data_IF_933960346239
#
_entry.id   IF_933960346239
#
_cell.length_a   1.000
_cell.length_b   1.000
_cell.length_c   1.000
_cell.angle_alpha   90.00
_cell.angle_beta   90.00
_cell.angle_gamma   90.00
#
_symmetry.space_group_name_H-M   'P 1'
#
loop_
_entity.id
_entity.type
_entity.pdbx_description
1 polymer ?
#
# COMPACT_ATOMS: atom_id res chain seq x y z
N UNK A 1 -7.09 -1.76 -8.43
CA UNK A 1 -6.19 -3.08 -9.63
C UNK A 1 -6.36 -3.01 -11.05
N UNK A 2 -5.55 -2.54 -12.02
CA UNK A 2 -6.18 -3.26 -13.39
C UNK A 2 -6.56 -4.84 -13.21
N UNK A 3 -7.16 -5.43 -14.06
CA UNK A 3 -7.57 -6.68 -14.01
C UNK A 3 -6.85 -7.61 -14.24
N UNK A 4 -5.89 -7.34 -15.49
CA UNK A 4 -4.53 -7.93 -15.41
C UNK A 4 -3.55 -7.86 -14.74
N UNK A 5 -3.87 -7.49 -13.66
CA UNK A 5 -2.63 -7.08 -12.70
C UNK A 5 -3.57 -8.05 -10.87
N UNK A 6 -4.84 -8.31 -11.58
CA UNK A 6 -5.42 -9.22 -10.22
C UNK A 6 -5.51 -10.64 -10.43
N UNK A 7 -5.71 -11.29 -9.07
CA UNK A 7 -5.55 -12.91 -8.99
C UNK A 7 -5.63 -13.14 -7.87
N UNK A 8 -6.71 -14.43 -7.84
CA UNK A 8 -7.02 -15.13 -6.52
C UNK A 8 -6.79 -16.52 -6.42
N UNK A 9 -6.03 -16.74 -5.05
CA UNK A 9 -6.63 -16.35 -4.20
C UNK A 9 -5.40 -14.47 -4.04
N UNK A 10 -5.74 -13.84 -3.69
CA UNK A 10 -5.30 -12.44 -3.67
C UNK A 10 -3.48 -12.51 -3.51
N UNK A 11 -3.34 -13.06 -2.99
CA UNK A 11 -1.65 -13.71 -2.70
C UNK A 11 -1.75 -15.31 -2.58
N UNK A 12 -0.83 -16.02 -2.90
CA UNK A 12 -0.44 -17.33 -2.70
C UNK A 12 0.95 -17.51 -1.74
N UNK A 13 0.58 -18.90 -1.28
CA UNK A 13 1.14 -18.91 0.53
C UNK A 13 2.46 -19.06 0.03
N UNK A 14 3.04 -19.03 -1.15
CA UNK A 14 4.27 -18.61 -1.82
C UNK A 14 4.92 -17.56 -1.77
N UNK A 15 4.13 -16.46 -2.12
CA UNK A 15 4.40 -14.74 -2.72
C UNK A 15 4.19 -14.63 -0.88
N UNK A 16 3.67 -14.94 -0.25
CA UNK A 16 3.26 -14.55 1.26
C UNK A 16 4.67 -14.44 1.99
N UNK A 17 5.22 -16.33 2.10
CA UNK A 17 6.34 -16.40 2.26
C UNK A 17 7.62 -15.25 1.82
N UNK A 18 7.84 -15.07 0.77
CA UNK A 18 8.83 -14.15 0.33
C UNK A 18 8.37 -12.93 0.31
N UNK A 19 6.81 -12.52 0.87
CA UNK A 19 6.82 -11.09 1.25
C UNK A 19 7.36 -10.72 2.62
N UNK A 20 6.96 -12.16 3.45
CA UNK A 20 7.40 -12.10 5.12
C UNK A 20 8.91 -12.47 4.98
N UNK A 21 9.82 -13.07 4.37
CA UNK A 21 11.19 -13.11 4.42
C UNK A 21 11.82 -11.61 4.02
N UNK A 22 11.41 -11.04 2.92
CA UNK A 22 11.63 -10.28 2.33
C UNK A 22 11.35 -8.96 3.47
N UNK A 23 10.64 -9.19 4.77
CA UNK A 23 10.92 -7.55 6.02
C UNK A 23 9.53 -7.00 5.61
N UNK A 24 8.37 -7.50 5.14
CA UNK A 24 7.14 -7.07 4.44
C UNK A 24 6.56 -7.57 6.41
N UNK A 25 5.77 -6.20 6.90
CA UNK A 25 4.85 -7.06 8.17
C UNK A 25 3.35 -6.89 7.94
N UNK A 26 2.79 -7.51 8.36
CA UNK A 26 0.87 -7.57 8.05
C UNK A 26 0.50 -8.08 9.09
N UNK A 27 -0.83 -6.87 9.35
CA UNK A 27 -1.91 -6.85 9.52
C UNK A 27 -3.25 -7.50 9.03
N UNK A 28 -4.01 -8.14 9.57
CA UNK A 28 -5.16 -8.70 9.12
C UNK A 28 -6.25 -8.54 9.94
N UNK A 29 -7.56 -8.67 9.25
CA UNK A 29 -8.67 -8.46 10.05
C UNK A 29 -9.23 -9.62 9.69
N UNK A 30 -10.02 -10.33 10.35
CA UNK A 30 -10.54 -11.51 10.77
C UNK A 30 -11.83 -11.10 11.11
N UNK A 31 -13.11 -11.89 10.57
CA UNK A 31 -14.45 -11.92 10.68
C UNK A 31 -15.45 -13.53 10.36
N UNK A 32 -16.11 -14.20 11.43
CA UNK A 32 -16.32 -15.18 11.19
C UNK A 32 -15.37 -16.17 10.51
N UNK A 33 -14.28 -16.42 11.30
CA UNK A 33 -13.02 -17.57 10.74
C UNK A 33 -12.21 -17.12 9.66
N UNK A 34 -12.84 -15.83 8.90
CA UNK A 34 -12.09 -15.84 7.98
C UNK A 34 -11.10 -14.35 7.75
N UNK A 35 -10.09 -14.20 6.86
CA UNK A 35 -9.18 -13.02 6.75
C UNK A 35 -9.89 -12.33 5.76
N UNK A 36 -10.76 -11.05 5.93
CA UNK A 36 -11.46 -10.26 5.15
C UNK A 36 -10.31 -9.48 4.64
N UNK A 37 -9.35 -8.56 5.35
CA UNK A 37 -8.91 -7.80 4.92
C UNK A 37 -7.25 -7.77 5.61
N UNK A 38 -6.38 -7.21 4.71
CA UNK A 38 -4.80 -7.53 4.60
C UNK A 38 -4.00 -6.08 4.59
N UNK A 39 -3.07 -5.48 5.73
CA UNK A 39 -2.07 -4.48 4.93
C UNK A 39 -1.03 -5.12 5.43
N UNK A 40 0.32 -5.04 4.35
CA UNK A 40 1.81 -5.36 4.20
C UNK A 40 2.34 -3.94 4.46
N UNK A 41 3.13 -3.69 5.37
CA UNK A 41 4.22 -2.11 4.71
C UNK A 41 5.72 -3.08 5.07
N UNK A 42 6.82 -2.66 4.40
CA UNK A 42 8.07 -2.62 4.46
C UNK A 42 8.82 -1.54 5.21
N UNK A 43 9.97 -1.57 6.35
CA UNK A 43 10.35 -0.58 6.34
C UNK A 43 11.68 -0.14 5.18
N UNK A 44 12.42 0.84 5.22
CA UNK A 44 13.19 0.70 3.83
C UNK A 44 14.04 1.68 4.68
N UNK A 45 14.04 1.65 6.14
CA UNK A 45 15.22 3.19 6.44
C UNK A 45 14.58 3.81 7.07
N UNK A 46 14.58 4.64 5.79
CA UNK A 46 14.40 6.15 6.27
C UNK A 46 12.65 6.35 6.11
N UNK A 47 12.11 5.73 5.48
CA UNK A 47 10.62 5.60 5.09
C UNK A 47 10.08 4.07 5.30
N UNK A 48 8.64 3.52 5.31
CA UNK A 48 7.92 2.78 5.37
C UNK A 48 7.03 2.86 4.17
N UNK A 49 7.16 1.42 3.45
CA UNK A 49 6.26 1.32 2.56
C UNK A 49 4.88 0.44 2.66
N UNK A 50 3.95 0.74 2.13
CA UNK A 50 2.50 -0.07 2.37
C UNK A 50 2.67 -0.60 0.75
N UNK A 51 2.92 -2.35 1.00
CA UNK A 51 3.21 -3.34 0.08
C UNK A 51 2.60 -3.91 -0.64
N UNK A 52 1.50 -3.99 0.09
CA UNK A 52 -0.02 -4.96 -0.33
C UNK A 52 -1.32 -3.97 0.78
N UNK A 53 -2.23 -3.63 0.40
CA UNK A 53 -3.77 -3.30 1.11
C UNK A 53 -5.30 -3.85 0.41
N UNK A 54 -5.69 -4.83 0.96
CA UNK A 54 -6.57 -5.14 0.16
C UNK A 54 -7.66 -5.42 1.51
N UNK A 55 -9.33 -5.66 0.86
CA UNK A 55 -10.12 -5.86 1.58
C UNK A 55 -11.16 -7.11 0.93
N UNK A 56 -11.80 -7.41 1.59
CA UNK A 56 -12.95 -8.80 0.72
C UNK A 56 -13.89 -7.70 -0.20
N UNK A 57 -14.59 -7.65 -1.22
CA UNK A 57 -15.02 -6.71 -2.00
C UNK A 57 -16.18 -6.63 -0.64
N UNK A 58 -17.39 -8.11 -0.39
CA UNK A 58 -18.31 -8.01 0.47
C UNK A 58 -17.72 -7.25 1.75
N UNK A 59 -16.59 -6.99 2.05
CA UNK A 59 -16.67 -6.35 3.74
C UNK A 59 -15.87 -4.76 3.26
N UNK A 60 -15.99 -4.57 1.69
CA UNK A 60 -15.55 -3.05 1.80
C UNK A 60 -16.19 -2.39 2.59
N UNK A 61 -16.15 -0.94 2.29
CA UNK A 61 -17.07 0.21 2.89
C UNK A 61 -17.46 0.24 4.42
N UNK A 62 -16.83 -0.73 5.22
CA UNK A 62 -17.25 -0.99 6.63
C UNK A 62 -16.20 -0.45 7.63
N UNK A 63 -14.87 0.29 7.24
CA UNK A 63 -13.94 0.43 7.93
C UNK A 63 -12.77 -0.74 8.18
N UNK A 64 -12.72 -1.05 7.71
CA UNK A 64 -12.04 -1.95 7.48
C UNK A 64 -10.27 -1.78 7.25
N UNK A 65 -10.02 -1.23 6.10
CA UNK A 65 -9.27 -0.74 5.61
C UNK A 65 -8.50 0.39 6.69
N UNK A 66 -9.40 1.41 7.13
CA UNK A 66 -9.09 2.30 7.71
C UNK A 66 -8.08 1.83 9.14
N UNK A 67 -8.96 0.57 9.90
CA UNK A 67 -8.54 0.20 10.67
C UNK A 67 -7.34 -0.88 10.71
N UNK A 68 -7.40 -1.62 9.49
CA UNK A 68 -5.95 -1.79 9.37
C UNK A 68 -4.68 -0.90 9.41
N UNK A 69 -4.95 0.53 8.60
CA UNK A 69 -4.20 1.00 8.87
C UNK A 69 -3.61 1.97 9.98
N UNK A 70 -4.74 2.43 10.62
CA UNK A 70 -4.26 2.58 12.27
C UNK A 70 -3.55 1.74 12.73
N UNK A 71 -3.49 0.55 12.73
CA UNK A 71 -2.64 -0.40 13.55
C UNK A 71 -1.48 -0.94 12.67
N UNK A 72 -1.20 -0.35 11.36
CA UNK A 72 0.09 -0.43 10.56
C UNK A 72 0.74 1.11 11.47
N UNK A 73 -0.13 2.48 11.04
CA UNK A 73 0.94 3.53 11.90
C UNK A 73 0.93 3.42 13.43
N UNK A 74 0.36 2.48 14.00
CA UNK A 74 0.63 2.74 15.84
C UNK A 74 2.40 2.01 15.72
N UNK A 75 2.52 1.17 14.63
CA UNK A 75 4.00 0.80 14.62
C UNK A 75 5.11 1.43 14.19
N UNK A 76 4.71 2.21 13.25
CA UNK A 76 5.72 3.21 12.71
C UNK A 76 5.59 4.48 12.30
N UNK A 77 7.10 4.83 13.29
CA UNK A 77 7.75 6.57 13.54
C UNK A 77 7.69 7.61 12.46
N UNK A 78 8.37 7.17 11.29
CA UNK A 78 8.98 7.70 9.80
C UNK A 78 7.71 8.14 8.78
N UNK A 79 8.03 8.46 7.97
CA UNK A 79 6.91 8.84 6.33
C UNK A 79 6.83 7.65 6.04
N UNK A 80 5.30 7.58 5.68
CA UNK A 80 4.61 6.45 4.91
C UNK A 80 4.52 6.24 3.81
N UNK A 81 4.99 5.96 2.67
CA UNK A 81 4.75 6.05 1.18
C UNK A 81 3.76 5.01 0.96
N UNK A 82 2.99 5.45 -0.12
CA UNK A 82 2.35 4.25 -0.94
C UNK A 82 1.82 4.27 -2.24
N UNK A 83 2.62 3.25 -3.18
CA UNK A 83 2.31 3.43 -4.97
C UNK A 83 0.93 2.67 -5.13
N UNK A 84 0.37 3.69 -6.25
CA UNK A 84 -1.28 2.65 -6.42
C UNK A 84 -1.19 3.58 -7.93
N UNK A 85 -2.31 2.36 -8.50
CA UNK A 85 -2.70 2.79 -9.84
C UNK A 85 -2.92 4.35 -10.39
N UNK A 86 -3.11 5.03 -11.36
CA UNK A 86 -3.77 6.11 -11.28
C UNK A 86 -5.02 6.22 -11.39
N UNK A 87 -5.13 5.19 -12.26
CA UNK A 87 -6.83 4.79 -12.39
C UNK A 87 -7.71 4.24 -11.06
N UNK A 88 -6.92 3.76 -9.98
CA UNK A 88 -7.48 3.23 -8.73
C UNK A 88 -7.70 4.67 -8.01
N UNK A 89 -8.80 5.83 -8.49
CA UNK A 89 -9.48 6.36 -7.75
C UNK A 89 -9.96 6.30 -5.94
N UNK A 90 -10.52 4.87 -6.40
CA UNK A 90 -11.50 4.57 -4.98
C UNK A 90 -9.59 4.70 -3.82
N UNK A 91 -9.12 4.43 -4.10
CA UNK A 91 -7.87 3.89 -3.63
C UNK A 91 -7.08 4.95 -2.79
N UNK A 92 -6.76 6.16 -4.04
CA UNK A 92 -6.51 7.62 -4.06
C UNK A 92 -7.11 8.09 -3.06
N UNK A 93 -8.27 8.17 -2.88
CA UNK A 93 -9.65 8.67 -1.81
C UNK A 93 -9.28 8.35 -1.02
N UNK A 94 -8.88 7.00 -0.72
CA UNK A 94 -8.60 5.98 0.50
C UNK A 94 -7.65 6.80 1.33
N UNK A 95 -6.69 7.46 0.83
CA UNK A 95 -5.34 7.38 1.42
C UNK A 95 -5.58 8.94 1.54
N UNK A 96 -6.24 9.74 0.62
CA UNK A 96 -6.57 11.33 1.29
C UNK A 96 -7.22 11.31 2.04
N UNK A 97 -7.84 10.91 2.49
CA UNK A 97 -9.10 11.08 3.34
C UNK A 97 -8.08 10.29 4.91
N UNK A 98 -7.13 9.86 4.54
CA UNK A 98 -6.93 9.37 5.95
C UNK A 98 -5.16 9.96 6.07
N UNK A 99 -5.52 11.35 5.45
CA UNK A 99 -4.02 11.95 5.91
C UNK A 99 -2.93 11.81 4.88
N UNK A 100 -2.91 10.81 3.68
CA UNK A 100 -1.66 11.59 2.81
C UNK A 100 -1.65 12.57 1.66
N UNK A 101 -1.07 12.55 1.19
CA UNK A 101 -0.84 13.52 0.31
C UNK A 101 -0.01 12.93 -1.00
N UNK A 102 -1.03 13.36 -2.35
CA UNK A 102 -0.27 13.46 -3.56
C UNK A 102 1.06 14.01 -4.17
N UNK A 103 1.93 13.14 -4.41
CA UNK A 103 3.52 13.44 -4.33
C UNK A 103 3.00 14.13 -5.84
N UNK A 104 4.09 14.87 -6.55
CA UNK A 104 4.65 15.51 -8.28
C UNK A 104 4.99 14.32 -8.95
N UNK A 105 5.05 14.60 -9.96
CA UNK A 105 4.97 13.45 -10.99
C UNK A 105 6.69 13.28 -11.04
N UNK A 106 7.54 14.60 -10.80
CA UNK A 106 9.09 14.50 -10.27
C UNK A 106 9.33 13.99 -9.25
N UNK A 107 8.32 13.74 -8.01
CA UNK A 107 8.86 13.05 -6.58
C UNK A 107 8.61 11.76 -6.74
N UNK A 108 7.18 11.24 -7.33
CA UNK A 108 6.85 10.18 -8.10
C UNK A 108 8.15 9.27 -8.60
N UNK A 109 8.22 9.74 -9.31
CA UNK A 109 9.60 9.07 -10.61
C UNK A 109 11.13 8.81 -9.54
N UNK A 110 11.22 9.65 -8.61
CA UNK A 110 12.63 9.49 -8.14
C UNK A 110 12.01 8.28 -7.03
N UNK A 111 11.13 7.88 -6.40
CA UNK A 111 10.47 7.51 -5.13
C UNK A 111 10.21 6.35 -6.33
N UNK A 112 9.86 6.29 -6.72
CA UNK A 112 9.23 4.39 -7.33
C UNK A 112 10.69 3.98 -7.73
N UNK A 113 11.77 4.61 -8.65
CA UNK A 113 12.64 4.03 -8.72
C UNK A 113 14.07 3.32 -7.72
N UNK A 114 13.31 4.20 -6.82
CA UNK A 114 14.17 4.23 -5.49
C UNK A 114 14.07 3.12 -4.60
N UNK A 115 12.22 2.92 -4.58
CA UNK A 115 12.09 1.72 -3.65
C UNK A 115 11.01 0.50 -3.89
N UNK A 116 10.65 1.00 -5.45
CA UNK A 116 10.00 -0.03 -6.07
C UNK A 116 10.79 -0.38 -7.76
N UNK A 117 10.36 -1.69 -7.66
CA UNK A 117 11.18 -2.21 -8.89
C UNK A 117 10.20 -2.53 -9.74
N UNK A 118 9.04 -1.70 -10.65
CA UNK A 118 8.47 -1.84 -11.85
C UNK A 118 8.88 -1.28 -12.89
N UNK A 119 8.56 -1.91 -13.58
CA UNK A 119 8.52 -1.32 -15.69
C UNK A 119 8.51 -0.28 -15.16
N UNK A 120 8.61 1.02 -16.51
CA UNK A 120 8.90 1.85 -17.06
C UNK A 120 7.37 2.37 -16.99
N UNK A 121 6.33 1.28 -18.19
CA UNK A 121 5.36 1.43 -18.26
C UNK A 121 4.02 1.96 -17.00
N UNK A 122 4.78 0.79 -15.77
CA UNK A 122 3.66 1.04 -14.63
C UNK A 122 4.27 1.89 -14.24
N UNK A 123 5.46 2.61 -13.69
CA UNK A 123 5.61 3.94 -13.57
C UNK A 123 4.70 4.91 -13.66
N UNK A 124 4.81 4.69 -15.44
CA UNK A 124 3.86 6.24 -15.87
C UNK A 124 2.40 6.30 -15.68
N UNK A 125 1.93 4.78 -15.42
CA UNK A 125 0.39 4.77 -14.81
C UNK A 125 0.19 4.78 -13.62
N UNK A 126 1.23 4.84 -12.85
CA UNK A 126 1.10 4.88 -11.03
C UNK A 126 1.52 6.50 -10.58
N UNK A 127 0.64 6.68 -9.08
CA UNK A 127 0.94 7.61 -8.35
C UNK A 127 1.25 7.20 -6.81
N UNK A 128 2.17 8.30 -6.17
CA UNK A 128 2.54 7.87 -4.93
C UNK A 128 1.92 8.81 -4.31
N UNK A 129 1.44 8.71 -3.13
CA UNK A 129 1.30 9.24 -2.08
C UNK A 129 1.78 8.92 -0.81
N UNK A 130 1.87 10.02 0.20
CA UNK A 130 2.93 9.75 0.92
C UNK A 130 2.00 10.72 2.59
N UNK A 131 2.46 10.34 3.98
CA UNK A 131 1.80 10.81 5.07
C UNK A 131 3.48 10.84 5.83
N UNK A 132 3.38 11.91 6.27
CA UNK A 132 5.00 12.67 6.87
C UNK A 132 6.00 12.93 6.41
N UNK A 133 6.05 12.81 4.77
CA UNK A 133 6.71 13.00 3.82
C UNK A 133 7.00 14.73 3.36
N UNK A 134 8.61 14.36 3.43
CA UNK A 134 9.21 16.25 3.09
C UNK A 134 9.85 16.45 2.20
N UNK A 135 9.44 16.64 0.89
CA UNK A 135 10.71 15.98 -0.42
C UNK A 135 11.54 17.43 0.00
N UNK A 136 11.32 18.77 0.77
CA UNK A 136 12.50 19.55 1.18
C UNK A 136 13.34 19.52 2.50
N UNK A 137 13.04 18.46 2.75
CA UNK A 137 13.85 17.78 3.97
C UNK A 137 15.08 17.70 3.75
#
# INVERSE_FOLDING_TARGET
>A
IPRDCWHEPYMTTAELEREITGGVVFWACWAAGNMVGVMGCQSRGTVDLIRHAYVQPAWQHRGIGRQLLTAAESQIEGPLLVGTWAAATWAIDFYQRNGFQMLTQAEKDVLLRRYWLIPEQQMANSVVLAKGYSAAA
#
